data_IF_575026928176
#
_entry.id   IF_575026928176
#
_cell.length_a   1.000
_cell.length_b   1.000
_cell.length_c   1.000
_cell.angle_alpha   90.00
_cell.angle_beta   90.00
_cell.angle_gamma   90.00
#
_symmetry.space_group_name_H-M   'P 1'
#
loop_
_entity.id
_entity.type
_entity.pdbx_description
1 polymer ?
#
# COMPACT_ATOMS: atom_id res chain seq x y z
N UNK A 1 -4.26 14.40 -9.37
CA UNK A 1 -2.51 14.15 -9.38
C UNK A 1 -1.92 15.40 -8.98
N UNK A 2 -1.93 16.19 -9.18
CA UNK A 2 -1.39 17.47 -9.00
C UNK A 2 -1.25 17.81 -7.31
N UNK A 3 -2.25 18.11 -6.88
CA UNK A 3 -2.35 18.18 -5.60
C UNK A 3 -1.32 17.23 -4.66
N UNK A 4 -1.62 15.88 -5.11
CA UNK A 4 -0.45 15.00 -4.27
C UNK A 4 1.15 15.19 -4.54
N UNK A 5 1.68 15.59 -5.53
CA UNK A 5 2.72 16.07 -6.32
C UNK A 5 3.29 17.29 -5.37
N UNK A 6 1.94 18.40 -5.04
CA UNK A 6 2.22 19.58 -4.34
C UNK A 6 2.74 19.59 -3.07
N UNK A 7 2.50 17.97 -2.18
CA UNK A 7 2.48 17.68 -1.03
C UNK A 7 3.89 18.05 -0.12
N UNK A 8 4.83 17.49 -1.65
CA UNK A 8 6.19 17.33 -1.60
C UNK A 8 7.37 18.24 -2.07
N UNK A 9 6.80 19.10 -3.15
CA UNK A 9 6.80 20.23 -3.64
C UNK A 9 7.06 21.36 -2.51
N UNK A 10 8.49 22.20 -2.65
CA UNK A 10 8.63 23.60 -2.31
C UNK A 10 8.08 24.10 -2.79
N UNK A 11 7.60 25.26 -1.72
CA UNK A 11 6.66 26.35 -1.25
C UNK A 11 7.24 27.13 -2.33
N UNK A 12 8.21 27.41 -2.92
CA UNK A 12 8.34 28.34 -4.52
C UNK A 12 8.81 27.63 -5.74
N UNK A 13 8.44 26.19 -5.93
CA UNK A 13 8.21 25.96 -7.02
C UNK A 13 6.72 25.60 -7.80
N UNK A 14 6.27 26.09 -8.56
CA UNK A 14 5.14 25.67 -9.62
C UNK A 14 5.07 24.58 -10.20
N UNK A 15 3.98 23.79 -9.51
CA UNK A 15 3.67 22.56 -10.25
C UNK A 15 2.46 22.91 -11.12
N UNK A 16 2.06 22.78 -12.17
CA UNK A 16 0.73 23.07 -13.13
C UNK A 16 0.03 24.20 -13.03
N UNK A 17 1.28 25.16 -12.34
CA UNK A 17 0.50 26.56 -12.18
C UNK A 17 0.48 27.04 -10.98
N UNK A 18 0.45 26.07 -9.79
CA UNK A 18 0.07 26.29 -8.29
C UNK A 18 1.50 25.61 -7.55
N UNK A 19 2.07 26.73 -6.45
CA UNK A 19 2.89 26.07 -5.43
C UNK A 19 2.63 25.55 -5.14
N UNK A 20 3.91 24.54 -4.79
CA UNK A 20 4.44 23.45 -3.22
C UNK A 20 3.95 24.07 -2.14
N UNK A 21 3.29 22.95 -1.48
CA UNK A 21 3.23 22.90 0.17
C UNK A 21 4.09 23.07 1.14
N UNK A 22 5.06 22.17 0.77
CA UNK A 22 6.39 21.51 1.85
C UNK A 22 6.08 21.02 2.89
N UNK A 23 5.09 20.24 2.49
CA UNK A 23 4.45 19.30 3.92
C UNK A 23 4.94 18.00 4.04
N UNK A 24 5.66 17.60 3.06
CA UNK A 24 5.70 16.18 3.25
C UNK A 24 7.05 16.32 2.73
N UNK A 25 8.32 15.29 3.16
CA UNK A 25 9.63 14.74 2.75
C UNK A 25 9.69 14.52 1.11
N UNK A 26 10.20 14.52 -0.19
CA UNK A 26 10.11 14.28 -1.39
C UNK A 26 11.04 12.73 -1.25
N UNK A 27 9.98 11.73 -2.23
CA UNK A 27 10.53 11.00 -1.93
C UNK A 27 11.85 10.57 -2.03
N UNK A 28 13.18 10.88 -2.93
CA UNK A 28 14.41 11.08 -2.96
C UNK A 28 15.22 11.09 -1.51
N UNK A 29 14.38 11.73 -0.54
CA UNK A 29 14.91 12.39 0.74
C UNK A 29 14.51 11.39 1.75
N UNK A 30 13.72 10.25 1.67
CA UNK A 30 12.65 9.29 2.19
C UNK A 30 13.78 8.01 2.68
N UNK A 31 14.56 8.04 1.26
CA UNK A 31 15.42 7.00 0.95
C UNK A 31 13.97 5.57 0.64
N UNK A 32 14.83 4.63 1.20
CA UNK A 32 14.04 2.90 0.90
C UNK A 32 13.42 2.23 1.97
N UNK A 33 12.28 1.52 1.88
CA UNK A 33 11.30 0.91 2.91
C UNK A 33 11.96 1.01 4.17
N UNK A 34 13.23 0.66 4.39
CA UNK A 34 13.53 0.59 5.98
C UNK A 34 13.71 1.95 6.32
N UNK A 35 14.06 2.69 5.65
CA UNK A 35 14.03 4.37 6.15
C UNK A 35 12.72 5.34 6.84
N UNK A 36 11.44 4.83 5.79
CA UNK A 36 11.10 5.11 5.52
C UNK A 36 9.60 4.69 7.28
N UNK A 37 9.87 3.70 7.26
CA UNK A 37 9.77 3.07 8.61
C UNK A 37 10.38 3.64 9.65
N UNK A 38 11.77 3.29 9.68
CA UNK A 38 12.48 4.15 10.73
C UNK A 38 11.85 6.03 11.22
N UNK A 39 11.83 6.66 10.00
CA UNK A 39 11.20 7.86 9.94
C UNK A 39 10.30 8.14 10.96
N UNK A 40 9.01 7.12 10.66
CA UNK A 40 8.04 6.77 11.45
C UNK A 40 7.98 6.80 12.78
N UNK A 41 8.58 5.44 12.63
CA UNK A 41 8.81 5.07 14.44
C UNK A 41 9.65 6.13 14.95
N UNK A 42 10.63 6.98 14.02
CA UNK A 42 11.56 7.98 15.22
C UNK A 42 10.86 9.40 15.00
N UNK A 43 9.40 9.67 14.87
CA UNK A 43 8.34 10.43 15.10
C UNK A 43 9.14 11.59 14.20
N UNK A 44 9.88 11.33 12.97
CA UNK A 44 9.65 12.36 12.15
C UNK A 44 8.90 12.66 10.67
N UNK A 45 8.07 11.80 10.95
CA UNK A 45 6.70 11.59 10.38
C UNK A 45 5.33 11.19 10.92
N UNK A 46 4.22 12.31 10.65
CA UNK A 46 2.83 12.10 11.07
C UNK A 46 2.00 10.95 10.82
N UNK A 47 2.42 10.60 9.08
CA UNK A 47 1.51 9.71 8.79
C UNK A 47 2.82 9.26 7.47
N UNK A 48 2.32 7.82 7.32
CA UNK A 48 2.97 6.64 6.65
C UNK A 48 2.40 5.89 5.83
N UNK A 49 2.31 5.65 4.69
CA UNK A 49 1.53 4.77 3.96
C UNK A 49 2.37 3.72 3.66
N UNK A 50 2.40 2.25 3.98
CA UNK A 50 3.01 1.26 4.15
C UNK A 50 2.59 -0.23 4.40
N UNK A 51 3.28 -0.83 3.89
CA UNK A 51 2.52 -2.72 4.07
C UNK A 51 2.54 -2.80 5.16
N UNK A 52 1.61 -3.66 5.30
CA UNK A 52 1.08 -4.30 6.87
C UNK A 52 2.33 -5.36 7.15
N UNK A 53 3.30 -5.51 6.48
CA UNK A 53 4.51 -6.61 7.16
C UNK A 53 5.52 -5.70 8.14
N UNK A 54 5.44 -4.07 8.16
CA UNK A 54 5.81 -3.63 9.21
C UNK A 54 5.20 -3.12 10.40
N UNK A 55 3.74 -3.64 11.01
CA UNK A 55 2.94 -4.06 11.67
C UNK A 55 4.22 -4.49 12.93
N UNK A 56 4.64 -5.71 12.64
CA UNK A 56 5.54 -6.54 13.74
C UNK A 56 6.42 -5.62 14.43
N UNK A 57 7.21 -4.91 13.87
CA UNK A 57 8.03 -3.99 13.49
C UNK A 57 7.75 -2.93 14.60
N UNK A 58 6.12 -2.00 14.27
CA UNK A 58 6.13 -1.13 15.06
C UNK A 58 5.67 -1.61 16.13
N UNK A 59 4.67 -2.60 16.45
CA UNK A 59 4.13 -3.78 17.83
C UNK A 59 5.57 -3.51 18.75
N UNK A 60 6.32 -4.06 18.12
CA UNK A 60 8.11 -3.99 18.58
C UNK A 60 8.91 -2.84 19.23
N UNK A 61 8.63 -1.87 18.39
CA UNK A 61 9.48 -0.64 18.85
C UNK A 61 9.65 0.98 18.85
N UNK A 62 7.84 1.02 18.51
CA UNK A 62 6.97 2.27 18.99
C UNK A 62 7.17 2.39 20.32
N UNK A 63 7.41 3.71 20.30
CA UNK A 63 7.46 3.97 21.91
C UNK A 63 6.25 5.10 21.75
N UNK A 64 5.42 5.02 21.66
CA UNK A 64 3.87 6.38 21.26
C UNK A 64 2.94 5.25 20.90
N UNK A 65 2.26 6.22 20.80
CA UNK A 65 0.49 5.53 20.23
C UNK A 65 0.28 6.08 18.83
N UNK A 66 0.02 4.59 18.25
CA UNK A 66 0.17 4.62 16.73
C UNK A 66 -0.84 3.58 15.98
N UNK A 67 -1.59 4.24 15.24
CA UNK A 67 -2.63 3.18 14.96
C UNK A 67 -2.67 3.05 12.84
N UNK A 68 -3.78 2.80 12.77
CA UNK A 68 -4.10 2.42 11.11
C UNK A 68 -5.26 3.28 10.65
N UNK A 69 -5.08 3.95 9.51
CA UNK A 69 -6.56 4.03 8.53
C UNK A 69 -6.93 3.52 7.31
N UNK A 70 -7.81 3.38 6.80
CA UNK A 70 -7.79 3.05 5.39
C UNK A 70 -6.91 3.73 4.13
N UNK A 71 -6.70 3.16 2.85
CA UNK A 71 -5.66 3.93 2.46
C UNK A 71 -6.62 5.01 1.50
N UNK A 72 -5.59 5.94 1.15
CA UNK A 72 -6.46 7.36 0.75
C UNK A 72 -7.38 6.92 -0.43
N UNK A 73 -8.60 7.32 -0.48
CA UNK A 73 -9.85 7.29 -1.40
C UNK A 73 -10.13 8.67 -2.07
N UNK A 74 -9.98 8.76 -3.42
CA UNK A 74 -10.11 10.16 -3.60
C UNK A 74 -11.84 10.25 -3.58
N UNK A 75 -12.35 11.63 -3.25
CA UNK A 75 -13.47 11.90 -2.90
C UNK A 75 -13.98 13.44 -3.30
N UNK A 76 -14.83 13.47 -4.28
CA UNK A 76 -15.33 14.90 -4.60
C UNK A 76 -16.78 14.99 -3.71
N UNK A 77 -16.94 16.50 -3.16
CA UNK A 77 -16.95 17.04 -1.85
C UNK A 77 -18.34 18.02 -2.60
N UNK A 78 -19.93 18.23 -2.11
CA UNK A 78 -20.56 19.08 -2.32
C UNK A 78 -19.71 20.16 -1.72
N UNK A 79 -19.85 21.23 -2.29
CA UNK A 79 -19.16 22.62 -1.48
C UNK A 79 -20.25 23.68 -1.78
N UNK A 80 -21.31 23.34 -1.99
CA UNK A 80 -22.48 24.38 -1.78
C UNK A 80 -22.58 24.77 -0.01
N UNK A 81 -22.81 25.93 0.14
CA UNK A 81 -22.68 26.61 1.45
C UNK A 81 -22.13 26.74 2.52
N UNK A 82 -20.58 26.24 1.86
CA UNK A 82 -19.18 26.03 2.37
C UNK A 82 -18.44 27.58 2.92
N UNK A 83 -18.77 27.74 4.18
CA UNK A 83 -17.82 29.25 4.26
C UNK A 83 -17.00 29.17 3.87
N UNK A 84 -16.26 30.25 3.00
CA UNK A 84 -15.35 29.90 2.47
C UNK A 84 -13.80 30.95 3.12
N UNK A 85 -14.30 31.31 4.50
CA UNK A 85 -13.19 31.39 5.56
C UNK A 85 -12.11 30.42 6.08
N UNK A 86 -12.66 29.12 5.56
CA UNK A 86 -11.52 27.90 6.17
C UNK A 86 -10.23 28.48 5.13
N UNK A 87 -9.10 28.43 5.65
CA UNK A 87 -7.57 28.67 5.07
C UNK A 87 -7.43 27.57 4.36
N UNK A 88 -7.48 26.44 5.52
CA UNK A 88 -7.08 24.93 4.83
C UNK A 88 -8.37 24.54 3.19
N UNK A 89 -9.46 24.96 3.45
CA UNK A 89 -10.28 24.48 1.84
C UNK A 89 -10.15 23.12 2.13
N UNK A 90 -10.34 22.15 3.30
CA UNK A 90 -10.70 20.90 3.52
C UNK A 90 -11.59 20.56 4.87
N UNK A 91 -12.32 21.84 4.97
CA UNK A 91 -13.25 22.25 6.02
C UNK A 91 -14.09 20.29 6.37
N UNK A 92 -13.88 19.77 7.71
CA UNK A 92 -14.82 18.49 8.22
C UNK A 92 -16.16 18.98 8.15
N UNK A 93 -16.87 19.01 7.71
CA UNK A 93 -18.34 18.66 7.45
C UNK A 93 -18.84 18.64 5.79
N UNK A 94 -18.33 18.13 4.41
CA UNK A 94 -18.78 18.40 3.37
C UNK A 94 -19.30 16.92 3.14
N UNK A 95 -20.73 16.92 2.47
CA UNK A 95 -21.22 15.68 2.03
C UNK A 95 -20.42 15.45 0.56
N UNK A 96 -20.11 13.97 1.30
CA UNK A 96 -19.03 13.31 -0.26
C UNK A 96 -20.54 12.97 -0.93
N UNK A 97 -20.14 13.73 -2.47
CA UNK A 97 -21.53 13.63 -3.59
C UNK A 97 -20.71 12.46 -4.87
N UNK A 98 -19.37 12.15 -4.99
CA UNK A 98 -18.49 11.19 -5.73
C UNK A 98 -16.82 10.79 -5.16
N UNK A 99 -16.90 9.11 -4.72
CA UNK A 99 -15.75 8.90 -4.41
C UNK A 99 -14.92 8.00 -5.48
N UNK A 100 -13.44 7.22 -5.36
CA UNK A 100 -13.38 6.30 -6.04
C UNK A 100 -13.85 5.30 -5.22
N UNK A 101 -12.99 3.89 -5.75
CA UNK A 101 -13.43 2.63 -5.55
C UNK A 101 -12.51 2.16 -4.27
N UNK A 102 -12.87 1.23 -3.01
CA UNK A 102 -11.82 1.02 -2.49
C UNK A 102 -10.83 -0.23 -3.12
N UNK A 103 -9.52 0.27 -2.55
CA UNK A 103 -8.54 -0.38 -3.59
C UNK A 103 -7.47 -0.35 -3.05
N UNK A 104 -6.75 -1.35 -3.00
CA UNK A 104 -5.44 -1.86 -2.23
C UNK A 104 -4.50 -3.13 -3.11
N UNK A 105 -3.14 -3.10 -3.21
CA UNK A 105 -2.22 -3.96 -3.80
C UNK A 105 -2.24 -5.38 -2.61
N UNK A 106 -2.23 -6.42 -2.80
CA UNK A 106 -2.01 -7.78 -1.91
C UNK A 106 -0.32 -7.96 -1.83
N UNK A 107 -0.01 -7.23 -0.76
CA UNK A 107 1.46 -8.00 -0.73
C UNK A 107 1.38 -9.40 -0.15
N UNK A 108 0.15 -9.90 -0.14
CA UNK A 108 0.30 -11.73 0.36
C UNK A 108 1.22 -12.30 -0.60
N UNK A 109 2.09 -13.34 0.29
CA UNK A 109 3.34 -14.46 -0.03
C UNK A 109 2.77 -15.85 -0.04
N UNK A 110 2.86 -16.88 -1.03
CA UNK A 110 2.63 -17.78 -0.76
C UNK A 110 3.81 -19.23 -0.47
N UNK A 111 3.57 -20.00 -0.04
CA UNK A 111 4.10 -21.11 0.10
C UNK A 111 4.95 -22.46 -1.02
N UNK A 112 5.60 -22.30 -2.18
CA UNK A 112 5.61 -23.21 -3.05
C UNK A 112 6.93 -24.76 -2.69
N UNK A 113 6.34 -25.61 -3.16
CA UNK A 113 7.74 -26.83 -3.41
C UNK A 113 8.16 -26.54 -4.96
N UNK A 114 9.22 -26.36 -4.09
CA UNK A 114 10.63 -26.85 -5.16
C UNK A 114 10.26 -28.18 -6.20
N UNK A 115 10.60 -27.56 -7.57
CA UNK A 115 10.21 -28.84 -8.65
C UNK A 115 11.19 -30.10 -8.49
N UNK A 116 12.77 -29.41 -8.11
CA UNK A 116 13.69 -30.00 -7.78
C UNK A 116 13.41 -31.51 -6.78
N UNK A 117 12.79 -31.23 -5.71
CA UNK A 117 12.84 -31.80 -4.27
C UNK A 117 12.42 -33.32 -5.09
N UNK A 118 12.94 -34.61 -3.80
CA UNK A 118 12.70 -35.58 -3.96
C UNK A 118 11.01 -35.80 -3.19
N UNK A 119 10.22 -37.06 -3.72
CA UNK A 119 9.42 -37.49 -3.36
C UNK A 119 8.78 -37.17 -2.12
N UNK A 120 9.89 -37.67 -1.20
CA UNK A 120 9.38 -37.93 0.31
C UNK A 120 9.58 -36.41 0.68
N UNK A 121 10.74 -35.20 0.27
CA UNK A 121 10.48 -33.87 0.49
C UNK A 121 9.65 -33.16 0.11
N UNK A 122 8.89 -33.60 -0.81
CA UNK A 122 7.28 -32.62 -1.55
C UNK A 122 7.07 -33.60 -0.29
N UNK A 123 6.52 -34.40 0.22
CA UNK A 123 5.38 -34.97 0.97
C UNK A 123 5.48 -34.38 1.98
N UNK A 124 6.87 -34.03 2.78
CA UNK A 124 6.85 -33.21 4.23
C UNK A 124 6.67 -31.94 3.84
N UNK A 125 6.97 -31.52 2.71
CA UNK A 125 6.42 -30.04 2.33
C UNK A 125 5.20 -29.79 2.53
N UNK A 126 4.50 -31.03 2.04
CA UNK A 126 2.86 -30.57 1.66
C UNK A 126 2.11 -30.97 3.14
N UNK A 127 2.89 -31.43 3.98
CA UNK A 127 2.40 -31.94 5.65
C UNK A 127 2.61 -30.52 6.29
N UNK A 128 3.31 -29.61 6.21
CA UNK A 128 3.87 -28.18 6.57
C UNK A 128 3.13 -27.39 6.00
N UNK A 129 2.84 -27.28 4.55
CA UNK A 129 1.89 -26.50 4.08
C UNK A 129 0.33 -26.28 4.81
N UNK A 130 -0.20 -27.61 4.44
CA UNK A 130 -1.07 -27.94 5.31
C UNK A 130 -1.33 -27.38 6.58
N UNK A 131 -0.34 -27.43 7.86
CA UNK A 131 -0.49 -27.71 9.32
C UNK A 131 -0.25 -25.67 9.31
N UNK A 132 0.94 -24.79 8.21
CA UNK A 132 0.75 -23.48 8.50
C UNK A 132 -0.81 -22.88 7.73
N UNK A 133 -1.21 -23.29 6.77
CA UNK A 133 -2.62 -22.71 6.10
C UNK A 133 -3.38 -23.33 6.84
N UNK A 134 -3.88 -24.26 7.89
CA UNK A 134 -4.80 -24.50 8.66
C UNK A 134 -5.18 -23.76 9.20
N UNK A 135 -6.48 -24.02 10.71
CA UNK A 135 -6.59 -23.37 11.48
C UNK A 135 -5.63 -23.28 12.66
N UNK A 136 -4.93 -23.94 13.24
CA UNK A 136 -3.70 -24.02 14.01
C UNK A 136 -2.93 -23.07 13.92
N UNK A 137 -1.99 -23.18 12.66
CA UNK A 137 -1.26 -22.68 12.36
C UNK A 137 -1.31 -21.18 11.62
N UNK A 138 -2.72 -20.58 11.06
CA UNK A 138 -3.28 -19.38 10.99
C UNK A 138 -3.01 -18.88 12.41
N UNK A 139 -3.89 -19.52 13.20
CA UNK A 139 -4.40 -18.91 14.97
C UNK A 139 -2.76 -18.61 15.23
N UNK A 140 -1.62 -19.44 15.45
CA UNK A 140 -0.97 -19.29 15.69
C UNK A 140 0.42 -18.03 15.15
N UNK A 141 0.08 -18.03 14.08
CA UNK A 141 0.51 -16.29 13.14
C UNK A 141 -0.26 -15.54 13.43
N UNK A 142 -1.50 -15.51 13.58
CA UNK A 142 -2.50 -14.37 14.03
C UNK A 142 -2.15 -13.83 15.57
N UNK A 143 -1.79 -14.51 16.39
CA UNK A 143 -2.08 -14.08 17.65
C UNK A 143 -0.52 -13.42 18.11
N UNK A 144 0.66 -13.56 16.93
CA UNK A 144 1.74 -13.08 16.75
C UNK A 144 1.68 -11.71 16.00
N UNK A 145 0.80 -10.99 15.87
CA UNK A 145 0.53 -10.18 15.04
C UNK A 145 1.26 -10.46 13.08
N UNK A 146 1.34 -11.48 13.41
CA UNK A 146 2.54 -11.75 12.21
C UNK A 146 1.64 -11.56 10.84
N UNK A 147 0.38 -12.18 10.64
CA UNK A 147 -0.69 -12.54 9.52
C UNK A 147 -1.88 -11.73 9.51
N UNK A 148 -2.57 -11.44 8.35
CA UNK A 148 -3.98 -11.56 8.71
C UNK A 148 -4.11 -13.25 8.30
N UNK A 149 -5.00 -13.54 8.74
CA UNK A 149 -5.60 -15.45 8.76
C UNK A 149 -6.26 -15.17 7.33
N UNK A 150 -6.10 -16.11 6.37
CA UNK A 150 -6.91 -16.01 5.23
C UNK A 150 -8.54 -16.80 5.38
N UNK A 151 -8.08 -17.04 6.37
CA UNK A 151 -9.83 -17.42 6.80
C UNK A 151 -10.63 -17.02 7.85
N UNK A 152 -11.62 -16.40 6.59
CA UNK A 152 -12.47 -15.40 7.60
C UNK A 152 -12.94 -15.40 8.75
N UNK A 153 -13.13 -16.43 9.61
CA UNK A 153 -13.86 -17.00 10.72
C UNK A 153 -12.60 -16.83 11.86
N UNK A 154 -11.28 -16.76 11.20
CA UNK A 154 -10.44 -16.39 12.27
C UNK A 154 -9.80 -15.31 12.51
N UNK A 155 -9.91 -14.42 11.17
CA UNK A 155 -10.07 -12.89 11.44
C UNK A 155 -10.86 -12.20 12.18
N UNK A 156 -11.87 -12.76 12.12
CA UNK A 156 -13.00 -11.56 12.34
C UNK A 156 -13.62 -12.46 13.94
N UNK A 157 -13.00 -12.72 14.20
CA UNK A 157 -13.08 -13.43 15.64
C UNK A 157 -12.61 -12.69 17.18
N UNK A 158 -13.38 -12.06 17.35
CA UNK A 158 -13.25 -11.00 18.57
C UNK A 158 -13.34 -11.77 19.86
N UNK A 159 -13.96 -12.98 20.56
CA UNK A 159 -14.26 -13.83 21.35
C UNK A 159 -12.36 -14.01 22.07
N UNK A 160 -12.29 -14.78 21.07
CA UNK A 160 -10.64 -15.42 21.05
C UNK A 160 -9.98 -14.45 20.95
N UNK A 161 -10.22 -13.20 20.06
CA UNK A 161 -8.86 -12.25 20.14
C UNK A 161 -7.56 -12.71 19.09
N UNK A 162 -7.79 -13.53 18.12
CA UNK A 162 -7.10 -13.63 17.20
C UNK A 162 -6.22 -13.14 16.41
N UNK A 163 -6.77 -12.18 16.17
CA UNK A 163 -6.19 -11.02 15.02
C UNK A 163 -7.02 -9.56 15.21
N UNK A 164 -8.37 -9.79 15.46
CA UNK A 164 -9.01 -8.42 16.18
C UNK A 164 -8.97 -8.53 18.10
N UNK A 165 -8.96 -7.32 18.29
CA UNK A 165 -8.94 -7.41 20.12
C UNK A 165 -8.26 -7.94 20.48
N UNK A 166 -6.73 -8.18 19.93
CA UNK A 166 -5.56 -9.05 20.16
C UNK A 166 -5.41 -8.19 21.50
N UNK A 167 -4.50 -9.35 22.51
CA UNK A 167 -4.54 -8.42 23.70
C UNK A 167 -2.73 -8.41 23.36
N UNK A 168 -2.05 -7.94 24.29
CA UNK A 168 -0.58 -7.10 24.44
C UNK A 168 0.17 -8.87 24.74
N UNK A 169 1.44 -9.20 24.66
CA UNK A 169 1.61 -10.54 25.13
C UNK A 169 2.92 -10.13 26.27
N UNK A 170 3.41 -10.32 26.86
CA UNK A 170 4.55 -10.35 28.22
C UNK A 170 5.65 -9.74 27.05
N UNK A 171 6.05 -8.67 27.56
CA UNK A 171 7.70 -8.23 27.05
C UNK A 171 7.44 -7.35 25.12
N UNK A 172 5.81 -7.88 24.57
CA UNK A 172 6.32 -6.94 23.69
C UNK A 172 4.08 -6.98 23.13
N UNK A 173 4.41 -5.63 22.08
CA UNK A 173 3.24 -5.32 20.93
C UNK A 173 1.95 -5.05 21.33
N UNK A 174 1.87 -3.62 21.25
CA UNK A 174 0.57 -2.48 21.55
C UNK A 174 -0.17 -3.47 19.82
N UNK A 175 -1.16 -3.88 20.13
CA UNK A 175 -2.28 -3.72 18.82
C UNK A 175 -2.42 -2.69 18.14
N UNK A 176 -2.33 -2.35 17.02
CA UNK A 176 -3.59 -0.91 16.55
C UNK A 176 -4.79 -1.20 16.82
N UNK A 177 -5.39 -0.34 17.35
CA UNK A 177 -6.93 -0.02 17.87
C UNK A 177 -7.95 -0.61 16.19
N UNK A 178 -7.16 0.33 15.55
CA UNK A 178 -8.59 -0.12 13.77
C UNK A 178 -7.64 -1.34 13.57
N UNK A 179 -7.36 -2.22 14.08
CA UNK A 179 -6.87 -3.58 13.03
C UNK A 179 -7.72 -4.19 12.19
N UNK A 180 -9.09 -4.02 12.06
CA UNK A 180 -10.41 -4.14 11.47
C UNK A 180 -10.03 -3.55 10.12
N UNK A 181 -9.67 -2.44 9.89
CA UNK A 181 -9.11 -1.97 8.35
C UNK A 181 -7.86 -2.87 7.78
N UNK A 182 -6.98 -3.41 8.23
CA UNK A 182 -6.44 -4.92 7.64
C UNK A 182 -7.40 -6.04 6.80
N UNK A 183 -8.58 -6.17 7.10
CA UNK A 183 -9.46 -6.98 7.37
C UNK A 183 -10.21 -6.67 6.21
N UNK A 184 -11.08 -5.06 6.10
CA UNK A 184 -11.48 -4.18 4.70
C UNK A 184 -10.54 -4.18 3.69
N UNK A 185 -9.17 -3.71 4.07
CA UNK A 185 -7.90 -3.62 2.86
C UNK A 185 -8.05 -5.47 2.10
N UNK A 186 -7.78 -6.33 3.00
CA UNK A 186 -7.66 -7.39 2.63
C UNK A 186 -9.31 -8.12 1.46
N UNK A 187 -10.29 -7.38 1.73
CA UNK A 187 -11.62 -8.05 0.61
C UNK A 187 -11.88 -6.99 -0.48
N UNK A 188 -10.42 -6.03 -0.76
CA UNK A 188 -10.69 -5.08 -2.01
C UNK A 188 -9.84 -5.08 -2.13
N UNK A 189 -8.61 -5.61 -1.66
CA UNK A 189 -7.01 -5.87 -2.67
C UNK A 189 -6.92 -6.89 -3.80
N UNK A 190 -6.13 -6.30 -4.75
CA UNK A 190 -6.03 -7.18 -6.07
C UNK A 190 -4.88 -7.19 -6.09
N UNK A 191 -4.12 -7.94 -7.17
CA UNK A 191 -2.82 -8.04 -7.88
C UNK A 191 -2.57 -6.61 -8.22
N UNK A 192 -1.10 -6.10 -7.93
CA UNK A 192 -0.95 -5.34 -8.27
C UNK A 192 0.00 -5.36 -10.04
N UNK A 193 -0.32 -3.46 -10.56
CA UNK A 193 -0.11 -3.56 -12.02
C UNK A 193 0.66 -4.25 -12.78
N UNK A 194 1.64 -4.88 -12.15
CA UNK A 194 2.65 -5.70 -12.78
C UNK A 194 1.96 -7.02 -13.29
N UNK A 195 1.06 -7.19 -12.42
CA UNK A 195 0.16 -8.76 -12.66
C UNK A 195 -0.91 -8.79 -14.24
N UNK A 196 -1.02 -7.61 -14.37
CA UNK A 196 -1.86 -7.50 -15.65
C UNK A 196 -1.76 -7.78 -17.13
N UNK A 197 0.13 -7.88 -16.85
CA UNK A 197 0.48 -8.73 -18.52
C UNK A 197 1.06 -9.65 -18.22
N UNK A 198 0.62 -10.59 -19.05
CA UNK A 198 1.35 -11.88 -18.97
C UNK A 198 3.34 -12.24 -18.89
N UNK A 199 3.70 -11.28 -19.87
CA UNK A 199 4.67 -10.96 -20.01
C UNK A 199 5.96 -10.24 -18.72
N UNK A 200 5.19 -9.91 -17.93
CA UNK A 200 6.02 -9.08 -16.95
C UNK A 200 5.54 -7.43 -16.85
N UNK A 201 6.91 -6.61 -16.32
CA UNK A 201 6.84 -5.06 -15.71
C UNK A 201 7.12 -4.43 -16.91
N UNK A 202 7.66 -4.93 -18.20
CA UNK A 202 8.13 -3.98 -19.01
C UNK A 202 7.65 -2.97 -19.47
N UNK A 203 6.06 -2.96 -19.29
CA UNK A 203 5.26 -2.04 -19.62
C UNK A 203 5.18 -0.86 -19.28
N UNK A 204 5.03 -0.72 -17.63
CA UNK A 204 5.59 0.05 -16.40
C UNK A 204 6.19 0.46 -16.24
N UNK A 205 7.64 -0.01 -16.44
CA UNK A 205 9.28 0.36 -15.87
C UNK A 205 9.81 1.58 -16.14
N UNK A 206 9.59 1.99 -17.57
CA UNK A 206 9.97 2.99 -18.10
C UNK A 206 9.32 4.44 -17.61
N UNK A 207 7.84 4.14 -17.67
CA UNK A 207 6.73 5.63 -17.12
C UNK A 207 7.05 5.69 -16.08
N UNK A 208 6.94 4.49 -15.34
CA UNK A 208 7.27 4.44 -13.27
C UNK A 208 8.30 4.80 -13.04
N UNK A 209 9.47 4.90 -13.61
CA UNK A 209 11.08 5.38 -12.92
C UNK A 209 11.06 7.04 -13.82
N UNK A 210 10.11 7.52 -14.89
CA UNK A 210 9.81 9.38 -14.97
C UNK A 210 8.92 9.30 -14.04
N UNK A 211 7.55 9.03 -13.56
CA UNK A 211 6.77 9.62 -12.85
C UNK A 211 7.73 10.14 -10.91
N UNK A 212 8.39 8.57 -11.12
CA UNK A 212 8.62 8.30 -9.37
C UNK A 212 9.59 8.98 -9.00
N UNK A 213 10.71 9.58 -10.00
CA UNK A 213 12.09 10.16 -9.69
C UNK A 213 11.91 11.55 -10.44
N UNK A 214 11.09 11.86 -11.32
CA UNK A 214 11.03 13.12 -11.62
C UNK A 214 9.74 14.08 -11.09
N UNK A 215 8.26 13.38 -11.53
CA UNK A 215 7.25 14.54 -11.15
C UNK A 215 7.25 14.32 -9.80
N UNK A 216 6.94 12.76 -8.58
CA UNK A 216 6.82 12.98 -7.59
C UNK A 216 7.92 13.79 -6.96
N UNK A 217 9.05 14.50 -7.20
CA UNK A 217 9.86 14.85 -6.70
C UNK A 217 10.06 16.45 -7.07
N UNK A 218 8.92 17.01 -8.15
CA UNK A 218 8.91 18.68 -8.26
C UNK A 218 9.52 18.60 -9.10
N UNK A 219 10.45 17.94 -10.06
CA UNK A 219 11.04 18.27 -10.98
C UNK A 219 10.64 18.46 -12.57
N UNK A 220 9.71 17.65 -12.85
CA UNK A 220 9.11 17.49 -13.50
C UNK A 220 7.23 17.90 -13.76
N UNK A 221 6.76 18.17 -14.06
CA UNK A 221 5.22 18.57 -14.35
C UNK A 221 4.32 17.65 -14.52
N UNK A 222 3.19 17.49 -13.99
CA UNK A 222 2.39 16.16 -14.88
C UNK A 222 2.32 16.45 -16.32
N UNK A 223 1.94 17.45 -16.96
CA UNK A 223 1.86 17.49 -17.87
C UNK A 223 3.15 16.94 -19.16
N UNK A 224 3.76 17.48 -18.43
CA UNK A 224 5.76 17.10 -19.45
C UNK A 224 5.47 15.29 -19.22
N UNK A 225 4.78 15.35 -18.15
CA UNK A 225 4.77 13.25 -18.14
C UNK A 225 4.43 12.87 -18.67
N UNK A 226 2.97 13.76 -19.04
CA UNK A 226 2.05 12.50 -20.09
C UNK A 226 2.20 12.57 -21.83
N UNK A 227 3.16 13.91 -21.98
CA UNK A 227 3.42 13.73 -23.30
C UNK A 227 4.94 13.12 -23.74
N UNK A 228 6.03 12.93 -22.38
CA UNK A 228 6.76 12.46 -22.28
C UNK A 228 7.18 11.23 -23.59
N UNK A 229 7.74 10.58 -24.21
CA UNK A 229 8.49 9.86 -24.46
C UNK A 229 7.98 8.56 -23.62
N UNK A 230 8.71 8.34 -22.45
CA UNK A 230 8.71 7.15 -21.68
C UNK A 230 7.47 6.89 -21.38
N UNK A 231 6.11 8.08 -21.20
CA UNK A 231 4.55 7.71 -20.84
C UNK A 231 4.04 7.24 -22.76
N UNK A 232 4.23 7.91 -23.52
CA UNK A 232 3.44 7.61 -24.96
C UNK A 232 3.87 6.73 -25.60
N UNK A 233 5.31 6.16 -25.21
CA UNK A 233 6.01 4.49 -26.13
C UNK A 233 5.30 3.55 -25.23
N UNK A 234 4.74 3.69 -23.92
CA UNK A 234 3.99 2.13 -23.55
C UNK A 234 3.03 1.82 -24.52
N UNK A 235 2.22 2.66 -24.97
CA UNK A 235 1.38 2.48 -26.09
C UNK A 235 1.45 1.09 -27.00
N UNK A 236 2.75 1.61 -27.24
CA UNK A 236 3.43 1.02 -28.53
C UNK A 236 3.95 -1.15 -27.93
N UNK A 237 4.69 -0.23 -26.62
CA UNK A 237 5.04 -1.62 -25.29
C UNK A 237 3.79 -2.63 -25.56
N UNK A 238 2.50 -2.10 -24.73
CA UNK A 238 1.10 -2.80 -25.04
C UNK A 238 1.03 -3.51 -26.13
N UNK A 239 0.76 -2.62 -27.13
CA UNK A 239 0.67 -3.44 -28.62
C UNK A 239 1.47 -4.92 -28.70
N UNK A 240 2.69 -5.18 -28.11
CA UNK A 240 3.17 -5.94 -28.49
C UNK A 240 2.50 -7.33 -27.69
N UNK A 241 2.43 -6.97 -26.45
CA UNK A 241 1.42 -8.37 -25.30
C UNK A 241 0.12 -8.52 -26.14
N UNK A 242 -0.82 -7.70 -27.23
CA UNK A 242 -1.97 -7.96 -27.94
C UNK A 242 -1.70 -8.67 -29.24
N UNK A 243 -0.28 -8.91 -29.58
CA UNK A 243 -0.16 -9.89 -30.33
C UNK A 243 -0.22 -11.06 -30.30
N UNK A 244 -1.16 -11.76 -30.82
CA UNK A 244 -1.57 -13.44 -30.54
C UNK A 244 0.01 -14.07 -30.62
N UNK A 245 0.50 -14.58 -30.07
CA UNK A 245 1.07 -16.00 -30.46
C UNK A 245 0.46 -16.92 -30.63
N UNK A 246 0.36 -17.17 -31.83
CA UNK A 246 -0.12 -18.07 -32.76
C UNK A 246 1.24 -19.40 -32.29
N UNK A 247 0.91 -19.76 -31.62
CA UNK A 247 1.97 -20.95 -31.27
C UNK A 247 0.91 -22.32 -31.82
N UNK A 248 1.64 -23.23 -32.46
CA UNK A 248 0.77 -23.92 -33.48
C UNK A 248 0.66 -25.59 -32.04
#
# INVERSE_FOLDING_TARGET
FTEFVRLSTDADVSVDGVNGYAVSAKPTAMGGDGAKSGSFLGQKINFLVDGRWNVTSFRNTATFAWDVAPLPIYKAYNNTGVNTGDPSGFGMNRTVINHGVTAGHSGSVALAVSAMASSNEKAAAWDFIKYIAGEEGQIRQSKQGFAIPSQKHIAMDTEHGYFLNQKDVEGYMLPPYNAEIFIEAAMHEGEGDWSYLKTGSAWIDKWAQYLNNQVRNGVKSFNEFINSADFTDTFNVIKEYTKAKLEF
#
